data_IF_683210569910
#
_entry.id   IF_683210569910
#
_cell.length_a   1.000
_cell.length_b   1.000
_cell.length_c   1.000
_cell.angle_alpha   90.00
_cell.angle_beta   90.00
_cell.angle_gamma   90.00
#
_symmetry.space_group_name_H-M   'P 1'
#
loop_
_entity.id
_entity.type
_entity.pdbx_description
1 polymer ?
#
# COMPACT_ATOMS: atom_id res chain seq x y z
N UNK A 1 24.52 2.84 -16.00
CA UNK A 1 23.54 3.75 -15.45
C UNK A 1 21.70 2.76 -15.66
N UNK A 2 21.38 2.36 -14.69
CA UNK A 2 20.15 1.57 -14.78
C UNK A 2 19.28 1.58 -15.55
N UNK A 3 18.73 0.64 -16.09
CA UNK A 3 17.70 0.45 -17.59
C UNK A 3 16.68 1.33 -16.84
N UNK A 4 16.55 0.68 -15.06
CA UNK A 4 14.87 1.32 -14.55
C UNK A 4 14.86 3.18 -14.99
N UNK A 5 16.75 3.29 -14.33
CA UNK A 5 16.57 5.26 -14.25
C UNK A 5 16.23 5.42 -15.68
N UNK A 6 17.01 5.41 -16.62
CA UNK A 6 16.66 5.71 -17.87
C UNK A 6 15.24 5.26 -18.12
N UNK A 7 14.82 4.76 -18.04
CA UNK A 7 13.37 4.51 -18.35
C UNK A 7 12.37 5.37 -17.22
N UNK A 8 12.42 5.47 -16.36
CA UNK A 8 11.47 6.23 -14.96
C UNK A 8 11.92 7.64 -15.39
N UNK A 9 13.15 8.02 -15.81
CA UNK A 9 12.84 9.54 -16.44
C UNK A 9 12.76 9.56 -17.52
N UNK A 10 12.79 9.26 -18.41
CA UNK A 10 12.25 9.24 -19.52
C UNK A 10 10.67 9.12 -19.44
N UNK A 11 9.85 8.39 -18.67
CA UNK A 11 8.00 8.27 -18.10
C UNK A 11 8.07 8.84 -17.78
N UNK A 12 8.42 9.71 -17.11
CA UNK A 12 8.39 11.33 -15.45
C UNK A 12 8.26 11.97 -16.82
N UNK A 13 9.50 12.12 -17.45
CA UNK A 13 10.38 13.83 -18.19
C UNK A 13 10.61 13.56 -19.66
N UNK A 14 9.81 12.60 -20.15
CA UNK A 14 10.24 12.31 -21.64
C UNK A 14 9.30 13.35 -22.69
N UNK A 15 9.40 13.38 -23.80
CA UNK A 15 8.71 14.33 -24.56
C UNK A 15 7.08 13.68 -25.02
N UNK A 16 7.04 12.35 -24.93
CA UNK A 16 5.43 11.42 -24.82
C UNK A 16 4.68 11.98 -23.57
N UNK A 17 5.32 12.91 -22.53
CA UNK A 17 4.75 12.94 -21.28
C UNK A 17 3.30 13.60 -21.55
N UNK A 18 2.10 13.31 -21.97
CA UNK A 18 1.04 14.00 -22.34
C UNK A 18 -0.30 13.80 -21.05
N UNK A 19 -0.87 14.87 -20.61
CA UNK A 19 -2.20 15.38 -20.03
C UNK A 19 -1.90 15.28 -18.76
N UNK A 20 -3.23 15.64 -18.42
CA UNK A 20 -3.89 16.32 -16.45
C UNK A 20 -3.14 15.47 -15.61
N UNK A 21 -2.22 14.69 -15.48
CA UNK A 21 -1.88 13.83 -14.54
C UNK A 21 -0.14 14.81 -14.33
N UNK A 22 -0.21 14.55 -12.42
CA UNK A 22 1.42 14.73 -12.33
C UNK A 22 2.15 13.29 -12.41
N UNK A 23 3.52 13.68 -12.61
CA UNK A 23 4.17 12.27 -12.58
C UNK A 23 5.36 12.73 -11.90
N UNK A 24 5.77 11.83 -10.76
CA UNK A 24 6.75 12.10 -9.59
C UNK A 24 8.08 10.87 -9.68
N UNK A 25 9.30 11.12 -9.68
CA UNK A 25 9.97 9.98 -8.91
C UNK A 25 10.03 9.83 -7.40
N UNK A 26 9.91 8.61 -7.21
CA UNK A 26 10.00 8.37 -5.49
C UNK A 26 11.03 7.63 -5.64
N UNK A 27 12.41 8.57 -4.75
CA UNK A 27 13.51 8.41 -4.91
C UNK A 27 14.17 8.52 -3.25
N UNK A 28 15.42 7.06 -3.11
CA UNK A 28 16.01 7.36 -1.65
C UNK A 28 16.96 8.28 -1.71
N UNK A 29 16.92 8.94 -0.43
CA UNK A 29 18.00 9.74 0.31
C UNK A 29 18.66 9.32 1.48
N UNK A 30 19.86 10.36 2.01
CA UNK A 30 19.93 9.37 3.30
C UNK A 30 18.56 10.07 4.68
N UNK A 31 17.88 10.73 4.37
CA UNK A 31 16.78 10.61 5.56
C UNK A 31 15.97 9.96 4.90
N UNK A 32 15.54 9.31 4.07
CA UNK A 32 14.35 8.53 3.51
C UNK A 32 13.95 8.32 2.74
N UNK A 33 12.49 8.54 2.38
CA UNK A 33 11.88 8.64 0.70
C UNK A 33 11.53 10.01 0.99
N UNK A 34 11.97 10.87 -0.92
CA UNK A 34 11.82 11.68 -1.02
C UNK A 34 11.08 11.67 -2.81
N UNK A 35 10.58 13.24 -2.96
CA UNK A 35 10.14 13.18 -4.62
C UNK A 35 10.55 14.25 -5.07
N UNK A 36 10.96 13.49 -6.17
CA UNK A 36 11.32 14.24 -7.57
C UNK A 36 10.64 15.18 -8.61
N UNK A 37 9.74 16.50 -8.78
CA UNK A 37 9.08 16.58 -9.67
C UNK A 37 9.42 17.59 -10.59
N UNK A 38 11.12 17.10 -10.48
CA UNK A 38 11.71 17.92 -12.18
C UNK A 38 12.79 17.24 -12.24
N UNK A 39 13.62 17.36 -14.07
CA UNK A 39 14.75 16.90 -13.95
C UNK A 39 15.91 17.24 -13.22
N UNK A 40 15.35 18.88 -12.27
CA UNK A 40 16.31 19.52 -12.01
C UNK A 40 16.52 19.39 -10.41
N UNK A 41 15.64 18.71 -10.04
CA UNK A 41 15.27 18.28 -8.87
C UNK A 41 15.86 16.73 -8.42
N UNK A 42 16.07 15.77 -9.48
CA UNK A 42 16.99 14.50 -9.80
C UNK A 42 18.78 15.27 -9.06
N UNK A 43 19.52 16.28 -9.53
CA UNK A 43 20.90 16.35 -9.20
C UNK A 43 21.41 15.66 -8.10
N UNK A 44 21.27 15.11 -6.71
CA UNK A 44 21.79 14.40 -6.17
C UNK A 44 20.99 13.39 -5.83
N UNK A 45 19.93 13.06 -6.33
CA UNK A 45 19.63 11.59 -5.70
C UNK A 45 19.72 10.16 -6.78
N UNK A 46 20.13 8.96 -5.67
CA UNK A 46 20.16 7.81 -6.15
C UNK A 46 19.23 7.27 -5.56
N UNK A 47 19.05 6.19 -6.85
CA UNK A 47 18.30 5.07 -6.60
C UNK A 47 16.85 5.11 -6.55
N UNK A 48 16.23 5.61 -7.66
CA UNK A 48 14.62 5.53 -7.91
C UNK A 48 14.09 4.17 -7.41
N UNK A 49 12.96 4.43 -6.37
CA UNK A 49 12.45 3.03 -5.90
C UNK A 49 11.23 2.82 -6.29
N UNK A 50 10.47 4.02 -6.68
CA UNK A 50 9.11 3.78 -7.69
C UNK A 50 8.76 4.97 -8.45
N UNK A 51 8.12 4.77 -9.54
CA UNK A 51 7.24 6.16 -10.39
C UNK A 51 5.99 6.28 -9.99
N UNK A 52 5.82 7.46 -9.24
CA UNK A 52 4.19 7.81 -8.91
C UNK A 52 4.17 8.84 -9.88
N UNK A 53 2.34 8.43 -9.71
CA UNK A 53 1.50 8.75 -10.97
C UNK A 53 0.30 9.58 -10.34
N UNK A 54 0.26 10.67 -10.27
CA UNK A 54 -1.15 11.41 -9.63
C UNK A 54 -2.03 11.70 -10.74
N UNK A 55 -3.39 11.13 -10.97
CA UNK A 55 -4.56 11.13 -11.42
C UNK A 55 -5.83 12.36 -11.39
N UNK A 56 -5.55 12.49 -9.91
CA UNK A 56 -6.65 13.19 -9.77
C UNK A 56 -5.86 13.68 -7.95
N UNK A 57 -6.40 14.61 -7.88
CA UNK A 57 -5.91 15.53 -6.50
C UNK A 57 -7.18 15.42 -5.47
N UNK A 58 -7.64 14.14 -4.94
CA UNK A 58 -8.54 13.70 -4.37
C UNK A 58 -8.19 13.04 -3.28
N UNK A 59 -8.74 13.05 -1.82
CA UNK A 59 -8.65 12.32 -0.89
C UNK A 59 -8.39 10.75 -1.21
N UNK A 60 -7.68 10.39 -0.51
CA UNK A 60 -7.58 8.83 -0.24
C UNK A 60 -8.25 7.98 0.39
N UNK A 61 -9.16 7.30 0.15
CA UNK A 61 -10.36 6.71 1.05
C UNK A 61 -9.24 5.08 0.80
N UNK A 62 -9.36 4.55 0.12
CA UNK A 62 -8.82 3.28 0.05
C UNK A 62 -7.77 3.25 -0.81
N UNK A 63 -6.71 1.75 -0.71
CA UNK A 63 -5.58 1.51 -1.64
C UNK A 63 -5.80 -0.08 -2.17
N UNK A 64 -4.84 -0.10 -3.37
CA UNK A 64 -5.09 -1.22 -3.36
C UNK A 64 -3.84 -1.70 -3.92
N UNK A 65 -2.90 -2.88 -3.08
CA UNK A 65 -1.95 -3.68 -3.46
C UNK A 65 -1.60 -4.61 -4.55
N UNK A 66 -0.98 -4.55 -5.32
CA UNK A 66 -0.95 -5.81 -6.30
C UNK A 66 0.84 -6.58 -6.35
N UNK A 67 0.52 -7.81 -6.48
CA UNK A 67 1.81 -8.34 -6.24
C UNK A 67 1.58 -9.08 -7.40
N UNK A 68 2.92 -8.89 -8.11
CA UNK A 68 2.91 -10.06 -9.56
C UNK A 68 4.65 -10.96 -9.25
N UNK A 69 4.58 -11.26 -10.83
CA UNK A 69 5.76 -12.20 -11.05
C UNK A 69 6.88 -11.46 -11.03
N UNK A 70 8.20 -11.32 -10.62
CA UNK A 70 9.43 -10.81 -11.26
C UNK A 70 9.44 -10.36 -12.54
N UNK A 71 8.98 -11.27 -13.50
CA UNK A 71 9.14 -10.99 -14.58
C UNK A 71 8.49 -9.79 -15.77
N UNK A 72 7.48 -9.42 -14.88
CA UNK A 72 6.37 -8.25 -15.24
C UNK A 72 6.72 -6.96 -14.63
N UNK A 73 7.87 -7.06 -12.87
CA UNK A 73 7.57 -5.87 -12.53
C UNK A 73 8.56 -4.87 -13.10
N UNK A 74 8.31 -3.65 -12.78
CA UNK A 74 9.45 -2.41 -14.04
C UNK A 74 8.36 -1.97 -14.56
N UNK A 75 8.59 -1.78 -15.73
CA UNK A 75 8.55 -0.99 -16.41
C UNK A 75 7.53 -1.86 -17.39
N UNK A 76 7.17 -3.34 -17.80
CA UNK A 76 6.01 -3.51 -18.12
C UNK A 76 4.82 -3.70 -17.40
N UNK A 77 4.69 -3.52 -15.74
CA UNK A 77 3.39 -3.60 -14.77
C UNK A 77 3.34 -1.91 -15.10
N UNK A 78 4.36 -1.00 -15.42
CA UNK A 78 4.44 0.38 -15.73
C UNK A 78 3.01 1.03 -16.74
N UNK A 79 3.57 0.02 -17.78
CA UNK A 79 2.89 0.00 -19.32
C UNK A 79 1.61 -0.17 -19.30
N UNK A 80 1.02 -1.54 -18.39
CA UNK A 80 -0.12 -1.75 -18.30
C UNK A 80 -1.00 -1.08 -17.44
N UNK A 81 -0.41 -0.51 -16.78
CA UNK A 81 -0.98 0.77 -15.56
C UNK A 81 -1.44 1.95 -16.14
N UNK A 82 -0.52 2.36 -17.28
CA UNK A 82 -0.85 3.96 -17.83
C UNK A 82 -2.02 3.43 -19.17
N UNK A 83 -3.06 2.02 -19.63
CA UNK A 83 -3.48 1.95 -20.40
C UNK A 83 -4.89 1.93 -19.73
N UNK A 84 -4.70 1.48 -18.09
CA UNK A 84 -6.31 0.91 -17.93
C UNK A 84 -6.54 1.37 -16.19
N UNK A 85 -5.60 2.23 -15.82
CA UNK A 85 -5.64 2.66 -14.44
C UNK A 85 -5.51 3.79 -14.14
N UNK A 86 -4.93 4.36 -15.29
CA UNK A 86 -5.17 5.74 -15.30
C UNK A 86 -6.73 6.35 -15.81
N UNK A 87 -7.63 5.86 -16.28
CA UNK A 87 -8.80 5.85 -17.28
C UNK A 87 -9.88 5.87 -16.00
N UNK A 88 -9.94 5.27 -15.12
CA UNK A 88 -11.03 4.96 -14.01
C UNK A 88 -10.98 6.05 -13.18
N UNK A 89 -12.43 6.28 -12.86
CA UNK A 89 -12.77 7.14 -11.84
C UNK A 89 -12.52 7.25 -10.18
N UNK A 90 -12.16 5.58 -9.79
CA UNK A 90 -11.85 5.71 -8.42
C UNK A 90 -10.59 6.08 -8.41
N UNK A 91 -9.66 5.73 -9.23
CA UNK A 91 -8.34 6.41 -8.97
C UNK A 91 -8.03 7.79 -9.20
N UNK A 92 -7.30 8.26 -7.71
CA UNK A 92 -6.36 9.30 -7.75
C UNK A 92 -5.08 9.31 -7.68
N UNK A 93 -4.34 7.74 -7.92
CA UNK A 93 -2.70 8.24 -7.90
C UNK A 93 -2.72 6.47 -7.80
N UNK A 94 -1.78 6.24 -8.52
CA UNK A 94 -1.02 4.71 -8.51
C UNK A 94 0.66 5.39 -8.23
N UNK A 95 1.70 3.79 -7.72
CA UNK A 95 2.53 3.85 -8.12
C UNK A 95 3.21 2.36 -8.53
N UNK A 96 4.41 2.50 -9.77
CA UNK A 96 5.30 1.62 -9.88
C UNK A 96 6.33 1.24 -8.62
N UNK A 97 6.80 0.13 -8.29
CA UNK A 97 7.91 -0.01 -7.80
C UNK A 97 8.95 -0.53 -8.86
N UNK A 98 10.21 0.11 -8.66
CA UNK A 98 11.49 -0.39 -9.83
C UNK A 98 11.25 -2.01 -9.80
N UNK A 99 12.30 -2.73 -10.54
CA UNK A 99 11.91 -4.33 -11.05
C UNK A 99 12.70 -5.27 -9.43
N UNK A 100 13.74 -4.54 -8.45
CA UNK A 100 14.16 -4.52 -7.65
C UNK A 100 13.28 -4.95 -6.57
N UNK A 101 12.74 -4.25 -6.18
CA UNK A 101 11.92 -3.78 -4.66
C UNK A 101 10.57 -4.32 -5.26
N UNK A 102 9.86 -4.39 -6.67
CA UNK A 102 9.02 -4.84 -7.05
C UNK A 102 8.74 -6.36 -6.97
N UNK A 103 9.98 -7.35 -7.17
CA UNK A 103 9.91 -8.43 -7.26
C UNK A 103 10.30 -9.16 -5.83
N UNK A 104 10.74 -8.62 -5.21
CA UNK A 104 11.27 -8.79 -3.51
C UNK A 104 10.45 -8.05 -2.67
N UNK A 105 9.88 -7.37 -2.69
CA UNK A 105 9.14 -6.31 -1.67
C UNK A 105 7.66 -6.74 -1.37
N UNK A 106 6.84 -5.76 -0.70
CA UNK A 106 5.57 -6.70 -0.12
C UNK A 106 5.10 -6.16 -0.97
N UNK A 107 4.93 -4.99 -1.78
CA UNK A 107 4.39 -4.61 -3.19
C UNK A 107 4.82 -4.61 -4.45
N UNK A 108 4.18 -4.89 -5.42
CA UNK A 108 5.19 -4.81 -6.90
C UNK A 108 4.38 -3.36 -7.23
N UNK A 109 3.66 -2.76 -6.99
CA UNK A 109 2.63 -1.87 -7.30
C UNK A 109 1.36 -1.44 -6.08
N UNK A 110 1.15 -0.10 -6.11
CA UNK A 110 -0.07 0.46 -5.39
C UNK A 110 -1.14 1.39 -5.92
N UNK A 111 -2.38 1.27 -5.90
CA UNK A 111 -3.13 2.39 -6.34
C UNK A 111 -4.30 2.78 -5.94
N UNK A 112 -4.17 4.23 -5.62
CA UNK A 112 -4.59 4.86 -4.11
C UNK A 112 -5.96 5.17 -5.06
N UNK A 113 -7.23 5.04 -3.77
CA UNK A 113 -8.26 5.51 -4.67
C UNK A 113 -9.63 6.59 -3.66
N UNK A 114 -10.38 7.18 -4.50
CA UNK A 114 -10.89 8.53 -4.20
C UNK A 114 -12.32 7.69 -3.62
N UNK A 115 -12.39 6.73 -3.33
CA UNK A 115 -13.67 5.78 -2.87
C UNK A 115 -13.39 4.39 -1.89
N UNK A 116 -14.44 4.38 -1.43
CA UNK A 116 -14.54 2.48 -0.68
C UNK A 116 -13.89 1.71 -1.89
N UNK A 117 -13.70 0.42 -1.21
CA UNK A 117 -13.05 -1.01 -1.62
C UNK A 117 -14.50 -1.75 -2.25
N UNK A 118 -15.80 -1.24 -1.61
CA UNK A 118 -16.89 -1.55 -1.86
C UNK A 118 -17.83 -0.89 -3.08
N UNK A 119 -17.33 0.14 -3.14
CA UNK A 119 -17.63 0.91 -5.06
C UNK A 119 -17.61 -0.12 -6.18
N UNK A 120 -18.62 -0.19 -7.09
CA UNK A 120 -18.66 -0.46 -8.21
C UNK A 120 -17.69 -0.19 -9.11
N UNK A 121 -17.10 0.84 -9.54
CA UNK A 121 -15.58 1.51 -10.03
C UNK A 121 -14.47 0.98 -9.75
N UNK A 122 -14.54 0.19 -8.26
CA UNK A 122 -13.24 -0.36 -7.45
C UNK A 122 -13.61 -1.76 -7.91
N UNK A 123 -14.48 -2.65 -7.62
CA UNK A 123 -15.21 -3.74 -8.37
C UNK A 123 -14.59 -3.90 -10.00
N UNK A 124 -15.28 -3.03 -10.64
CA UNK A 124 -14.84 -3.06 -12.09
C UNK A 124 -13.48 -2.83 -12.02
N UNK A 125 -12.04 -2.14 -11.96
CA UNK A 125 -10.76 -1.99 -11.61
C UNK A 125 -10.28 -3.13 -11.50
N UNK A 126 -11.00 -3.83 -10.57
CA UNK A 126 -10.39 -5.09 -9.54
C UNK A 126 -9.99 -6.36 -10.45
N UNK A 127 -11.50 -6.58 -11.56
CA UNK A 127 -11.91 -7.18 -12.72
C UNK A 127 -10.86 -7.02 -13.75
N UNK A 128 -11.14 -5.45 -14.44
CA UNK A 128 -9.85 -5.62 -15.32
C UNK A 128 -8.45 -5.75 -15.03
N UNK A 129 -8.06 -5.36 -13.69
CA UNK A 129 -6.56 -5.69 -13.62
C UNK A 129 -6.58 -7.60 -13.56
N UNK A 130 -7.06 -8.34 -13.09
CA UNK A 130 -7.02 -9.83 -13.04
C UNK A 130 -7.58 -9.88 -14.83
N UNK A 131 -8.02 -9.64 -15.92
CA UNK A 131 -8.11 -9.78 -17.23
C UNK A 131 -6.70 -9.64 -17.58
N UNK A 132 -6.30 -8.39 -17.51
CA UNK A 132 -4.79 -8.03 -18.01
C UNK A 132 -3.65 -8.60 -17.69
N UNK A 133 -3.63 -8.94 -16.04
CA UNK A 133 -2.40 -9.20 -15.66
C UNK A 133 -2.83 -10.92 -15.49
N UNK A 134 -3.71 -11.46 -14.60
CA UNK A 134 -4.46 -12.95 -15.38
C UNK A 134 -3.35 -13.50 -14.41
N UNK A 135 -2.31 -14.61 -15.20
CA UNK A 135 -1.35 -15.87 -14.38
C UNK A 135 0.38 -15.50 -14.19
N UNK A 136 -0.26 -13.59 -14.73
CA UNK A 136 0.95 -12.69 -13.98
C UNK A 136 1.01 -12.62 -12.39
N UNK A 137 -0.19 -12.77 -11.75
CA UNK A 137 -0.73 -11.84 -10.61
C UNK A 137 0.09 -13.48 -9.50
N UNK A 138 1.00 -12.79 -8.37
CA UNK A 138 1.17 -13.88 -7.61
C UNK A 138 0.62 -13.33 -5.87
N UNK A 139 0.05 -14.15 -5.78
CA UNK A 139 -0.59 -15.12 -4.10
C UNK A 139 0.75 -14.74 -3.62
N UNK A 140 1.33 -13.85 -2.82
CA UNK A 140 2.29 -14.74 -1.25
C UNK A 140 1.82 -15.62 -0.55
N UNK A 141 2.62 -16.55 0.14
CA UNK A 141 2.31 -17.76 1.23
C UNK A 141 1.25 -17.35 1.90
N UNK A 142 1.48 -15.98 2.91
CA UNK A 142 0.57 -15.48 3.46
C UNK A 142 0.12 -14.03 2.95
N UNK A 143 -0.85 -13.97 2.90
CA UNK A 143 -1.40 -12.24 3.02
C UNK A 143 -0.83 -11.36 3.61
N UNK A 144 -0.74 -10.15 2.93
CA UNK A 144 0.00 -8.97 3.66
C UNK A 144 -1.37 -8.90 5.20
N UNK A 145 -0.40 -8.64 6.53
CA UNK A 145 -1.56 -8.47 7.53
C UNK A 145 -1.85 -7.18 7.05
N UNK A 146 -3.92 -7.16 7.66
CA UNK A 146 -4.21 -6.21 7.66
C UNK A 146 -4.79 -5.84 6.43
N UNK A 147 -4.84 -6.82 5.02
CA UNK A 147 -5.46 -6.05 3.89
C UNK A 147 -6.02 -7.32 3.38
N UNK A 148 -7.54 -7.02 2.97
CA UNK A 148 -8.56 -7.47 2.72
C UNK A 148 -8.39 -8.27 1.28
N UNK A 149 -8.01 -9.60 0.88
CA UNK A 149 -7.52 -10.10 -0.13
C UNK A 149 -8.69 -10.11 -0.84
N UNK A 150 -8.62 -9.14 -2.23
CA UNK A 150 -9.80 -9.07 -3.79
C UNK A 150 -9.83 -10.14 -4.47
N UNK A 151 -8.83 -10.87 -4.55
CA UNK A 151 -8.00 -11.91 -5.68
C UNK A 151 -6.51 -12.15 -4.95
N UNK A 152 -6.09 -13.40 -5.41
CA UNK A 152 -4.92 -14.10 -5.31
C UNK A 152 -3.65 -12.96 -5.93
N UNK A 153 -3.12 -12.27 -5.46
CA UNK A 153 -2.13 -10.99 -5.81
C UNK A 153 -2.54 -9.32 -5.39
N UNK A 154 -4.47 -9.96 -5.26
CA UNK A 154 -4.79 -8.31 -5.03
C UNK A 154 -5.32 -8.22 -3.92
N UNK A 155 -4.69 -6.98 -3.04
CA UNK A 155 -5.27 -6.58 -1.44
C UNK A 155 -5.41 -5.45 -1.61
N UNK A 156 -6.91 -5.19 -0.85
CA UNK A 156 -7.12 -3.95 -0.64
C UNK A 156 -7.47 -3.45 0.89
N UNK A 157 -7.08 -2.02 1.29
CA UNK A 157 -7.11 -1.47 2.15
C UNK A 157 -8.21 -0.36 2.04
N UNK A 158 -9.00 -0.39 3.39
CA UNK A 158 -9.79 0.71 3.77
C UNK A 158 -8.88 1.82 4.60
N UNK A 159 -9.02 3.15 3.98
CA UNK A 159 -7.44 3.48 5.19
C UNK A 159 -9.08 5.19 5.81
N UNK A 160 -8.27 4.67 7.41
CA UNK A 160 -9.35 5.20 8.43
C UNK A 160 -8.82 6.71 8.27
N UNK A 161 -10.51 7.61 8.78
CA UNK A 161 -10.27 8.52 8.11
C UNK A 161 -9.45 9.56 8.99
N UNK A 162 -8.95 10.94 8.30
CA UNK A 162 -7.96 11.78 9.23
C UNK A 162 -7.98 11.89 10.64
N UNK A 163 -9.73 12.10 11.05
CA UNK A 163 -10.52 12.17 12.32
C UNK A 163 -9.66 11.29 13.28
N UNK A 164 -9.80 9.63 12.81
CA UNK A 164 -9.61 8.37 13.46
C UNK A 164 -8.25 8.60 13.55
N UNK A 165 -7.56 8.50 12.45
CA UNK A 165 -5.75 8.68 12.75
C UNK A 165 -5.55 9.31 13.52
N UNK A 166 -5.66 10.62 13.43
CA UNK A 166 -5.07 11.71 14.51
C UNK A 166 -5.33 11.45 15.98
N UNK A 167 -7.00 11.26 16.31
CA UNK A 167 -7.48 11.22 17.51
C UNK A 167 -7.44 9.89 18.23
N UNK A 168 -7.93 9.40 17.45
CA UNK A 168 -8.21 7.48 18.06
C UNK A 168 -6.67 6.70 17.65
N UNK A 169 -5.84 6.67 16.91
CA UNK A 169 -4.71 6.43 16.35
C UNK A 169 -3.79 7.06 17.24
N UNK A 170 -3.81 8.33 17.52
CA UNK A 170 -2.91 8.82 17.85
C UNK A 170 -1.61 9.66 17.27
N UNK A 171 -2.05 9.03 15.51
CA UNK A 171 -1.02 9.30 14.44
C UNK A 171 -0.88 11.18 14.56
N UNK A 172 0.37 11.38 14.58
CA UNK A 172 0.99 13.16 14.21
C UNK A 172 0.38 13.53 12.70
N UNK A 173 -0.15 15.17 12.66
CA UNK A 173 -0.59 15.42 11.77
C UNK A 173 0.02 15.28 10.34
N UNK A 174 1.74 15.42 10.64
CA UNK A 174 2.85 15.59 9.55
C UNK A 174 2.89 13.96 9.31
N UNK A 175 2.12 12.99 9.62
CA UNK A 175 2.42 11.30 9.11
C UNK A 175 0.98 10.71 9.29
N UNK A 176 -0.42 11.84 8.89
CA UNK A 176 -1.71 11.19 8.35
C UNK A 176 -1.47 11.35 7.00
N UNK A 177 -2.10 9.69 6.34
CA UNK A 177 -2.52 9.35 5.56
C UNK A 177 -0.97 8.06 5.38
N UNK A 178 -0.19 8.07 5.90
CA UNK A 178 0.91 7.08 5.57
C UNK A 178 0.22 5.94 6.24
N UNK A 179 0.32 5.15 5.00
CA UNK A 179 -0.26 3.53 5.89
C UNK A 179 0.79 2.95 6.66
N UNK A 180 2.32 3.17 6.87
CA UNK A 180 3.26 2.47 7.90
C UNK A 180 2.90 3.28 8.82
N UNK A 181 2.54 4.50 8.78
CA UNK A 181 2.13 4.96 10.23
C UNK A 181 0.84 4.26 10.67
N UNK A 182 -0.35 4.26 9.55
CA UNK A 182 -1.55 3.61 10.27
C UNK A 182 -1.16 2.46 10.53
N UNK A 183 -0.13 0.99 10.21
CA UNK A 183 -0.22 0.18 10.44
C UNK A 183 0.90 0.18 11.34
N UNK A 184 1.79 0.95 11.97
CA UNK A 184 2.53 0.48 13.10
C UNK A 184 1.41 1.51 14.72
N UNK A 185 1.04 2.31 14.00
CA UNK A 185 -0.25 3.01 15.50
C UNK A 185 -1.16 1.61 15.61
N UNK A 186 -1.66 0.98 14.82
CA UNK A 186 -2.42 -0.28 15.14
C UNK A 186 -1.74 -1.29 15.79
N UNK A 187 -1.01 -1.59 15.41
CA UNK A 187 -0.11 -2.71 15.58
C UNK A 187 -0.08 -2.53 17.17
N UNK A 188 0.40 -1.02 17.33
CA UNK A 188 0.61 -0.31 18.98
C UNK A 188 -0.51 -0.20 19.87
N UNK A 189 -1.30 0.22 19.34
CA UNK A 189 -2.92 0.08 20.36
C UNK A 189 -3.59 -1.41 20.71
N UNK A 190 -2.94 -2.47 19.51
CA UNK A 190 -3.08 -3.97 19.89
C UNK A 190 -2.81 -4.02 20.79
N UNK A 191 -0.93 -4.13 20.75
CA UNK A 191 -0.28 -4.68 21.64
C UNK A 191 -0.49 -3.87 23.33
N UNK A 192 -0.55 -2.60 23.39
CA UNK A 192 -0.94 -1.92 24.62
C UNK A 192 -2.48 -2.37 24.93
N UNK A 193 -3.45 -2.45 24.41
CA UNK A 193 -4.47 -3.07 24.69
C UNK A 193 -5.09 -4.66 25.44
N UNK A 194 -3.81 -5.48 24.56
CA UNK A 194 -3.43 -6.96 24.94
C UNK A 194 -2.84 -7.01 26.23
N UNK A 195 -1.46 -6.07 26.29
CA UNK A 195 -0.90 -5.75 27.51
C UNK A 195 -2.13 -5.39 28.98
N UNK A 196 -2.71 -4.56 29.03
CA UNK A 196 -3.97 -4.31 30.03
C UNK A 196 -4.49 -4.80 29.58
N UNK A 197 -4.88 -5.99 29.00
CA UNK A 197 -5.96 -6.82 29.71
C UNK A 197 -5.28 -8.26 30.29
N UNK A 198 -4.17 -8.62 29.91
CA UNK A 198 -3.28 -9.51 30.73
C UNK A 198 -2.63 -8.96 32.03
N UNK A 199 -2.19 -7.66 32.35
CA UNK A 199 -2.86 -7.30 33.40
C UNK A 199 -3.71 -7.24 34.23
N UNK A 200 -5.05 -6.87 33.83
CA UNK A 200 -6.49 -7.36 34.34
C UNK A 200 -6.71 -8.18 34.35
N UNK A 201 -6.10 -9.99 33.98
CA UNK A 201 -6.93 -11.07 34.51
C UNK A 201 -5.52 -12.02 34.54
N UNK A 202 -5.00 -12.16 35.40
CA UNK A 202 -3.86 -13.20 35.80
C UNK A 202 -4.01 -14.44 35.54
N UNK A 203 -5.19 -15.15 35.01
CA UNK A 203 -5.01 -15.90 34.21
C UNK A 203 -4.92 -16.40 32.96
N UNK A 204 -5.28 -15.24 32.17
CA UNK A 204 -5.18 -14.79 30.57
C UNK A 204 -3.10 -14.63 31.09
N UNK A 205 -2.55 -13.98 31.39
CA UNK A 205 -1.51 -13.67 31.90
C UNK A 205 -1.07 -15.24 32.46
N UNK A 206 -1.12 -16.35 33.00
CA UNK A 206 -0.50 -17.33 32.69
C UNK A 206 -0.81 -18.19 31.36
N UNK A 207 -1.75 -18.20 31.00
CA UNK A 207 -1.87 -18.71 29.68
C UNK A 207 -1.24 -18.30 28.77
N UNK A 208 -0.89 -16.51 28.39
CA UNK A 208 0.26 -16.30 27.77
C UNK A 208 1.55 -16.74 28.50
N UNK A 209 2.06 -16.81 29.28
CA UNK A 209 3.13 -17.32 29.76
C UNK A 209 3.34 -18.66 29.09
N UNK A 210 2.73 -19.37 28.89
CA UNK A 210 3.07 -20.39 29.07
C UNK A 210 3.02 -20.44 26.98
N UNK A 211 2.91 -19.26 26.34
CA UNK A 211 3.44 -19.28 25.02
C UNK A 211 2.44 -19.92 24.06
N UNK A 212 1.20 -19.77 24.94
CA UNK A 212 -0.39 -19.84 23.91
C UNK A 212 -0.46 -18.27 22.56
N UNK A 213 0.57 -18.88 21.84
CA UNK A 213 0.73 -17.63 20.74
C UNK A 213 -0.84 -17.38 20.21
N UNK A 214 -1.64 -18.46 19.75
CA UNK A 214 -3.24 -18.52 19.29
C UNK A 214 -4.07 -17.21 20.16
N UNK A 215 -3.90 -16.68 21.85
CA UNK A 215 -4.79 -16.33 22.16
C UNK A 215 -4.08 -14.69 21.94
N UNK A 216 -2.96 -14.69 21.60
CA UNK A 216 -2.05 -12.73 21.13
C UNK A 216 -3.03 -12.93 19.72
N UNK A 217 -2.74 -13.85 18.45
CA UNK A 217 -3.34 -13.82 17.55
C UNK A 217 -4.77 -13.14 17.44
N UNK A 218 -5.64 -14.30 18.21
CA UNK A 218 -7.18 -14.21 18.35
C UNK A 218 -7.02 -13.11 19.04
N UNK A 219 -6.76 -12.05 20.21
CA UNK A 219 -6.71 -11.29 20.68
C UNK A 219 -6.39 -9.60 19.68
N UNK A 220 -5.21 -9.80 18.82
CA UNK A 220 -5.19 -8.99 18.46
C UNK A 220 -6.04 -8.94 16.95
N UNK A 221 -5.93 -9.99 16.64
CA UNK A 221 -7.32 -10.18 15.30
C UNK A 221 -8.83 -9.40 15.76
N UNK A 222 -9.62 -9.35 17.19
CA UNK A 222 -10.40 -8.78 17.16
C UNK A 222 -10.16 -7.75 17.90
N UNK A 223 -9.02 -6.93 18.17
CA UNK A 223 -8.34 -5.50 18.72
C UNK A 223 -8.62 -4.99 17.57
N UNK A 224 -7.88 -5.02 16.41
CA UNK A 224 -8.35 -5.00 15.39
C UNK A 224 -9.51 -4.58 14.38
N UNK A 225 -10.54 -5.66 14.47
CA UNK A 225 -11.68 -5.48 14.23
C UNK A 225 -12.38 -5.12 15.04
N UNK A 226 -12.36 -4.19 16.06
CA UNK A 226 -13.18 -3.34 17.08
C UNK A 226 -13.16 -2.34 17.22
N UNK A 227 -11.51 -2.19 16.80
CA UNK A 227 -11.09 -0.22 16.59
C UNK A 227 -11.12 -0.16 15.28
N UNK A 228 -11.37 -0.35 14.29
CA UNK A 228 -11.39 -0.10 13.02
C UNK A 228 -12.08 -0.91 11.87
N UNK A 229 -12.67 -1.91 12.61
CA UNK A 229 -13.83 -2.44 11.29
C UNK A 229 -13.04 -3.63 10.40
N UNK A 230 -11.25 -3.51 11.19
CA UNK A 230 -10.95 -4.33 10.14
C UNK A 230 -10.93 -6.07 10.03
N UNK A 231 -11.08 -6.76 8.94
CA UNK A 231 -11.24 -8.20 9.45
C UNK A 231 -10.19 -8.68 9.31
N UNK A 232 -9.12 -8.94 9.91
CA UNK A 232 -7.95 -9.97 9.60
C UNK A 232 -8.23 -11.38 9.56
N UNK A 233 -8.47 -12.14 8.47
CA UNK A 233 -8.59 -13.08 7.65
C UNK A 233 -7.39 -13.94 8.37
N UNK A 234 -8.47 -15.02 8.65
CA UNK A 234 -7.66 -16.63 9.38
C UNK A 234 -7.15 -17.12 8.33
N UNK A 235 -6.00 -17.60 8.04
CA UNK A 235 -5.41 -18.50 7.51
C UNK A 235 -6.04 -19.77 7.94
#
# INVERSE_FOLDING_TARGET
MDVWNNFSQWATFGPGARRWDKKMLQIKTSGGTDFAASKAAMGACTGITAIYHVVREKEILSRIQIIIKPQISGQPLYENFLRYVSSNPAVSAWKVMNPDLGSNGPDSAVIYLNTSLHSPYVQELSQELVRNLGTQLEAPPIAPLGLLQIHPGIYGLEVPTKHLQTHALGIPKKNTGSAGAIMSALISTAAVSLHQTLLSNPSKLAEFKLGKIEYMKTHFKNSLTDSVGWTLTDN
#
